data_IF_981534719243
#
_entry.id   IF_981534719243
#
_cell.length_a   1.000
_cell.length_b   1.000
_cell.length_c   1.000
_cell.angle_alpha   90.00
_cell.angle_beta   90.00
_cell.angle_gamma   90.00
#
_symmetry.space_group_name_H-M   'P 1'
#
loop_
_entity.id
_entity.type
_entity.pdbx_description
1 polymer ?
#
# COMPACT_ATOMS: atom_id res chain seq x y z
N UNK A 1 -61.63 -19.43 -24.08
CA UNK A 1 -61.57 -18.31 -23.59
C UNK A 1 -59.66 -18.06 -23.04
N UNK A 2 -58.51 -17.74 -23.42
CA UNK A 2 -57.28 -18.12 -23.09
C UNK A 2 -56.93 -16.59 -23.08
N UNK A 3 -56.43 -15.76 -22.03
CA UNK A 3 -55.86 -14.59 -21.16
C UNK A 3 -54.44 -14.62 -21.97
N UNK A 4 -54.08 -13.40 -22.90
CA UNK A 4 -52.64 -13.00 -23.00
C UNK A 4 -51.95 -12.57 -22.00
N UNK A 5 -50.71 -13.51 -21.32
CA UNK A 5 -50.15 -13.07 -20.20
C UNK A 5 -49.08 -11.67 -20.76
N UNK A 6 -49.33 -10.11 -20.36
CA UNK A 6 -47.96 -9.30 -20.75
C UNK A 6 -47.13 -9.45 -19.81
N UNK A 7 -45.94 -9.58 -20.64
CA UNK A 7 -44.81 -9.92 -19.71
C UNK A 7 -44.49 -7.81 -20.00
N UNK A 8 -44.89 -7.44 -18.86
CA UNK A 8 -43.87 -6.15 -18.48
C UNK A 8 -42.58 -6.22 -18.73
N UNK A 9 -42.09 -6.06 -19.29
CA UNK A 9 -40.08 -5.85 -19.66
C UNK A 9 -40.22 -4.57 -18.59
N UNK A 10 -39.57 -4.74 -17.47
CA UNK A 10 -38.59 -3.39 -16.39
C UNK A 10 -37.44 -3.50 -17.12
N UNK A 11 -37.37 -2.05 -17.83
CA UNK A 11 -36.08 -1.66 -18.70
C UNK A 11 -35.02 -1.50 -17.51
N UNK A 12 -33.89 -2.19 -16.59
CA UNK A 12 -33.00 -2.11 -15.73
C UNK A 12 -32.16 -1.21 -16.44
N UNK A 13 -32.84 0.08 -16.23
CA UNK A 13 -31.56 1.25 -16.08
C UNK A 13 -30.14 1.19 -15.33
N UNK A 14 -29.70 0.16 -15.62
CA UNK A 14 -28.05 0.81 -15.42
C UNK A 14 -27.27 2.13 -15.89
N UNK A 15 -27.76 2.81 -14.81
CA UNK A 15 -26.86 4.16 -15.36
C UNK A 15 -25.78 4.36 -15.11
N UNK A 16 -25.31 5.23 -16.38
CA UNK A 16 -23.89 5.03 -17.04
C UNK A 16 -23.01 5.86 -15.84
N UNK A 17 -22.89 5.43 -14.53
CA UNK A 17 -21.89 6.15 -14.00
C UNK A 17 -20.53 5.44 -14.58
N UNK A 18 -19.86 6.14 -14.81
CA UNK A 18 -18.70 6.30 -15.75
C UNK A 18 -17.80 5.15 -14.48
N UNK A 19 -17.10 4.40 -15.19
CA UNK A 19 -16.31 3.74 -14.35
C UNK A 19 -15.14 4.29 -14.48
N UNK A 20 -14.52 4.62 -13.43
CA UNK A 20 -13.57 5.49 -12.96
C UNK A 20 -12.51 3.62 -12.34
N UNK A 21 -12.21 3.32 -13.76
CA UNK A 21 -10.90 2.32 -13.80
C UNK A 21 -10.16 2.53 -12.59
N UNK A 22 -10.30 1.71 -11.18
CA UNK A 22 -8.53 1.26 -10.40
C UNK A 22 -8.11 0.32 -11.03
N UNK A 23 -6.85 0.26 -10.83
CA UNK A 23 -5.94 -0.74 -11.07
C UNK A 23 -5.15 -1.14 -9.96
N UNK A 24 -5.05 -2.25 -9.29
CA UNK A 24 -4.17 -3.09 -8.48
C UNK A 24 -2.49 -4.03 -9.08
N UNK A 25 -1.71 -3.06 -8.85
CA UNK A 25 -0.56 -3.78 -9.66
C UNK A 25 0.38 -4.69 -8.09
N UNK A 26 0.71 -5.86 -8.38
CA UNK A 26 1.53 -6.53 -7.19
C UNK A 26 3.15 -6.30 -7.46
N UNK A 27 3.81 -5.99 -6.78
CA UNK A 27 5.37 -5.92 -6.82
C UNK A 27 5.73 -6.72 -6.06
N UNK A 28 6.12 -8.16 -6.54
CA UNK A 28 7.52 -8.78 -5.11
C UNK A 28 8.77 -8.23 -5.71
N UNK A 29 9.34 -8.37 -4.51
CA UNK A 29 10.82 -8.02 -4.16
C UNK A 29 11.64 -8.72 -5.48
N UNK A 30 12.29 -7.92 -6.23
CA UNK A 30 13.30 -8.86 -6.98
C UNK A 30 14.84 -8.78 -6.33
N UNK A 31 15.50 -10.40 -6.64
CA UNK A 31 16.83 -10.70 -6.36
C UNK A 31 17.21 -10.40 -4.45
N UNK A 32 16.53 -10.45 -3.41
CA UNK A 32 16.67 -10.30 -2.28
C UNK A 32 16.37 -11.34 -1.86
N UNK A 33 15.81 -12.40 -2.30
CA UNK A 33 15.37 -13.94 -1.58
C UNK A 33 14.36 -13.89 -0.67
N UNK A 34 13.28 -12.45 -0.36
CA UNK A 34 12.55 -12.58 0.54
C UNK A 34 11.27 -12.07 -0.41
N UNK A 35 11.02 -12.17 -1.19
CA UNK A 35 9.62 -12.53 -2.55
C UNK A 35 8.73 -12.05 -1.72
N UNK A 36 9.19 -10.83 -0.84
CA UNK A 36 7.81 -9.97 -0.08
C UNK A 36 7.38 -9.28 -1.49
N UNK A 37 5.75 -9.14 -1.05
CA UNK A 37 4.73 -8.46 -1.82
C UNK A 37 4.34 -7.35 -1.24
N UNK A 38 4.06 -5.83 -1.92
CA UNK A 38 3.81 -4.81 -1.87
C UNK A 38 2.49 -4.80 -2.74
N UNK A 39 1.67 -4.01 -2.47
CA UNK A 39 0.24 -3.40 -3.81
C UNK A 39 0.45 -2.30 -3.88
N UNK A 40 0.35 -1.99 -5.12
CA UNK A 40 0.26 -0.65 -5.72
C UNK A 40 -1.10 -0.43 -6.23
N UNK A 41 -1.79 0.01 -5.58
CA UNK A 41 -3.44 0.52 -5.70
C UNK A 41 -3.46 2.35 -6.16
N UNK A 42 -3.59 2.47 -7.33
CA UNK A 42 -3.58 3.65 -8.27
C UNK A 42 -5.53 3.56 -8.89
N UNK A 43 -5.71 4.48 -8.19
CA UNK A 43 -7.35 5.47 -8.75
C UNK A 43 -7.02 6.43 -10.11
N UNK A 44 -7.77 7.17 -9.72
CA UNK A 44 -7.62 8.48 -11.02
C UNK A 44 -6.87 9.36 -10.33
N UNK A 45 -6.57 9.66 -9.34
CA UNK A 45 -5.90 11.28 -8.66
C UNK A 45 -4.61 10.76 -7.76
N UNK A 46 -4.75 9.69 -7.22
CA UNK A 46 -3.56 9.25 -6.29
C UNK A 46 -3.51 8.00 -6.39
N UNK A 47 -2.35 7.63 -5.33
CA UNK A 47 -1.78 5.88 -5.21
C UNK A 47 -2.06 5.86 -3.92
N UNK A 48 -2.43 4.36 -3.56
CA UNK A 48 -1.88 4.14 -2.20
C UNK A 48 -1.40 2.43 -2.33
N UNK A 49 -0.40 2.53 -1.50
CA UNK A 49 0.35 1.39 -1.04
C UNK A 49 0.02 0.34 -0.10
N UNK A 50 -0.21 -0.67 -0.18
CA UNK A 50 -0.10 -1.71 1.28
C UNK A 50 1.70 -2.52 0.67
N UNK A 51 2.05 -2.03 2.37
CA UNK A 51 3.46 -2.88 3.05
C UNK A 51 4.63 -1.86 1.49
N UNK A 52 5.92 -1.55 2.14
CA UNK A 52 6.98 -0.83 2.24
C UNK A 52 7.82 -2.01 1.91
N UNK A 53 8.23 -3.11 1.23
CA UNK A 53 9.50 -3.96 1.27
C UNK A 53 10.38 -3.71 2.50
N UNK A 54 11.37 -5.00 2.28
CA UNK A 54 12.40 -5.46 3.40
C UNK A 54 13.49 -4.23 3.00
N UNK A 55 14.08 -4.31 1.98
CA UNK A 55 15.65 -3.75 1.88
C UNK A 55 15.19 -2.34 0.98
N UNK A 56 15.81 -1.25 0.93
CA UNK A 56 16.29 0.06 0.30
C UNK A 56 15.88 -0.23 -0.81
N UNK A 57 16.97 -1.24 -1.68
CA UNK A 57 16.83 -1.28 -2.83
C UNK A 57 15.98 -1.78 -3.37
N UNK A 58 14.87 -2.62 -3.37
CA UNK A 58 13.36 -3.17 -3.65
C UNK A 58 12.57 -2.06 -3.21
N UNK A 59 12.85 -1.23 -2.25
CA UNK A 59 12.15 0.13 -2.24
C UNK A 59 11.75 1.03 -3.17
N UNK A 60 13.30 1.32 -3.58
CA UNK A 60 13.26 1.98 -4.39
C UNK A 60 13.02 1.96 -5.87
N UNK A 61 13.12 0.65 -6.33
CA UNK A 61 12.61 -0.06 -7.42
C UNK A 61 10.93 -0.16 -7.35
N UNK A 62 10.17 -0.31 -6.25
CA UNK A 62 8.73 -0.10 -6.25
C UNK A 62 8.59 1.58 -6.18
N UNK A 63 9.27 2.29 -5.90
CA UNK A 63 9.40 3.74 -5.81
C UNK A 63 9.25 4.34 -7.25
N UNK A 64 9.96 3.22 -7.75
CA UNK A 64 10.03 4.06 -9.62
C UNK A 64 8.81 3.87 -10.55
N UNK A 65 7.75 2.43 -9.91
CA UNK A 65 6.70 1.83 -10.09
C UNK A 65 5.64 2.80 -10.10
N UNK A 66 5.99 3.51 -8.80
CA UNK A 66 4.58 4.60 -8.15
C UNK A 66 5.11 5.67 -8.91
N UNK A 67 6.23 6.27 -9.19
CA UNK A 67 6.65 7.60 -10.26
C UNK A 67 5.76 7.73 -11.04
N UNK A 68 5.87 6.30 -12.47
CA UNK A 68 5.68 6.21 -13.47
C UNK A 68 4.14 6.40 -13.59
N UNK A 69 3.29 6.45 -12.71
CA UNK A 69 1.91 6.49 -12.68
C UNK A 69 1.65 8.28 -12.89
N UNK A 70 2.76 9.22 -12.48
CA UNK A 70 2.53 10.44 -12.17
C UNK A 70 2.00 10.80 -11.47
N UNK A 71 1.52 10.24 -10.48
CA UNK A 71 0.25 10.42 -9.36
C UNK A 71 0.95 10.84 -8.16
N UNK A 72 0.34 11.44 -7.11
CA UNK A 72 0.69 11.59 -5.57
C UNK A 72 0.80 9.98 -4.66
N UNK A 73 1.61 10.23 -4.25
CA UNK A 73 1.33 8.50 -2.90
C UNK A 73 1.02 9.05 -1.49
N UNK A 74 -0.40 9.06 -1.76
CA UNK A 74 -1.04 9.76 -0.54
C UNK A 74 -1.37 8.93 0.63
N UNK A 75 -1.34 7.22 0.94
CA UNK A 75 -1.33 6.74 1.67
C UNK A 75 -0.64 5.42 1.80
N UNK A 76 0.16 4.98 2.48
CA UNK A 76 0.31 3.32 2.63
C UNK A 76 0.51 3.08 4.13
N UNK A 77 -0.94 1.96 3.90
CA UNK A 77 -1.00 0.88 4.90
C UNK A 77 -0.06 -0.08 5.33
N UNK A 78 0.42 -0.44 6.37
CA UNK A 78 1.02 -1.51 6.55
C UNK A 78 0.47 -2.58 7.44
N UNK A 79 0.54 -3.88 7.41
CA UNK A 79 -0.58 -4.94 7.27
C UNK A 79 -0.20 -5.63 8.53
N UNK A 80 1.06 -5.70 8.84
CA UNK A 80 1.16 -6.27 10.37
C UNK A 80 3.06 -6.10 10.50
N UNK A 81 3.33 -6.31 11.87
CA UNK A 81 4.63 -5.80 12.03
C UNK A 81 6.01 -6.95 11.74
N UNK A 82 5.46 -7.48 10.98
CA UNK A 82 7.13 -8.23 10.18
C UNK A 82 7.97 -7.44 9.28
N UNK A 83 9.28 -7.17 9.41
CA UNK A 83 10.38 -6.26 9.28
C UNK A 83 10.34 -5.69 7.22
N UNK A 84 10.03 -6.92 6.41
CA UNK A 84 9.60 -6.95 5.29
C UNK A 84 7.98 -6.09 4.89
N UNK A 85 7.47 -5.72 5.82
CA UNK A 85 6.24 -4.90 5.49
C UNK A 85 6.63 -3.44 5.86
N UNK A 86 7.79 -2.91 6.39
CA UNK A 86 8.00 -1.44 7.15
C UNK A 86 8.89 -1.13 7.12
N UNK A 87 10.18 -1.82 7.05
CA UNK A 87 11.55 -1.15 6.82
C UNK A 87 12.07 -0.42 5.83
N UNK A 88 11.23 -0.83 4.23
CA UNK A 88 11.15 0.42 3.39
C UNK A 88 10.42 2.10 3.50
N UNK A 89 9.97 1.96 4.43
CA UNK A 89 9.81 3.26 4.79
C UNK A 89 9.99 4.75 4.20
N UNK A 90 11.37 4.66 5.02
CA UNK A 90 11.84 5.67 4.64
C UNK A 90 12.30 5.76 3.22
N UNK A 91 12.35 5.40 1.78
CA UNK A 91 12.56 5.71 0.98
C UNK A 91 11.11 6.33 0.46
N UNK A 92 10.11 5.80 0.89
CA UNK A 92 8.89 6.64 0.57
C UNK A 92 8.82 7.87 1.41
N UNK A 93 8.59 7.83 2.49
CA UNK A 93 8.87 9.07 3.16
C UNK A 93 9.66 10.16 2.69
N UNK A 94 10.87 9.93 2.28
CA UNK A 94 11.95 10.69 1.60
C UNK A 94 11.18 11.49 0.38
N UNK A 95 11.11 10.44 -0.58
CA UNK A 95 10.23 11.18 -1.83
C UNK A 95 8.87 11.60 -1.94
N UNK A 96 7.86 11.62 -0.59
CA UNK A 96 6.50 11.61 -0.42
C UNK A 96 6.29 12.35 0.56
N UNK A 97 7.29 13.70 1.26
CA UNK A 97 7.11 14.19 2.71
C UNK A 97 5.93 13.89 3.28
N UNK A 98 4.43 14.50 2.49
CA UNK A 98 3.16 14.65 3.08
C UNK A 98 2.21 13.34 2.99
N UNK A 99 3.06 11.78 2.21
CA UNK A 99 2.42 10.69 2.80
C UNK A 99 1.71 10.29 4.33
N UNK A 100 0.31 10.14 4.23
CA UNK A 100 -0.06 8.93 5.33
C UNK A 100 0.34 8.04 5.57
N UNK A 101 1.37 7.55 6.84
CA UNK A 101 1.55 6.56 6.34
C UNK A 101 0.83 5.86 8.26
N UNK A 102 -0.01 4.36 7.64
CA UNK A 102 -1.02 4.31 8.56
C UNK A 102 -1.29 2.86 9.00
N UNK A 103 -1.50 2.28 10.09
CA UNK A 103 -2.38 0.65 10.33
C UNK A 103 -2.72 1.06 12.19
N UNK A 104 -3.58 -0.38 12.10
CA UNK A 104 -4.10 -0.80 12.83
C UNK A 104 -3.68 -0.03 14.44
N UNK A 105 -4.07 0.23 15.59
CA UNK A 105 -3.48 0.65 16.52
C UNK A 105 -2.40 -0.32 16.99
N UNK A 106 -2.88 -2.05 16.97
CA UNK A 106 -2.20 -2.58 17.19
C UNK A 106 -0.85 -3.33 16.84
N UNK A 107 -0.98 -3.05 15.33
CA UNK A 107 0.23 -3.36 14.41
C UNK A 107 1.40 -1.99 14.78
N UNK A 108 0.49 -0.67 14.89
CA UNK A 108 1.24 0.41 15.19
C UNK A 108 2.71 0.22 16.50
N UNK A 109 1.55 -0.26 17.86
CA UNK A 109 2.40 -0.46 18.91
C UNK A 109 3.06 -1.76 18.95
N UNK A 110 2.90 -2.84 18.25
CA UNK A 110 3.99 -4.04 17.75
C UNK A 110 5.30 -3.45 16.91
N UNK A 111 4.70 -2.86 16.32
CA UNK A 111 6.04 -2.43 15.04
C UNK A 111 6.76 -1.49 15.82
N UNK A 112 6.35 -0.55 16.83
CA UNK A 112 7.43 0.52 17.56
C UNK A 112 8.00 0.06 18.40
N UNK A 113 7.23 -1.03 19.16
CA UNK A 113 8.17 -2.27 19.93
C UNK A 113 9.61 -2.79 19.06
N UNK A 114 9.53 -3.31 18.24
CA UNK A 114 10.63 -4.19 17.14
C UNK A 114 11.28 -3.54 16.40
N UNK A 115 10.81 -2.17 16.35
CA UNK A 115 11.58 -0.98 15.42
C UNK A 115 12.79 -1.10 15.84
N UNK A 116 13.29 -0.60 16.66
CA UNK A 116 15.03 -0.93 16.77
C UNK A 116 15.77 -1.78 16.79
N UNK A 117 15.46 -3.01 17.34
CA UNK A 117 15.53 -4.30 17.08
C UNK A 117 16.24 -4.26 15.63
N UNK A 118 15.03 -4.34 14.53
CA UNK A 118 14.99 -4.55 13.53
C UNK A 118 15.57 -4.03 12.65
N UNK A 119 15.89 -2.61 12.69
CA UNK A 119 16.99 -1.97 12.48
C UNK A 119 18.74 -2.28 12.49
N UNK A 120 18.42 -2.58 13.89
CA UNK A 120 20.06 -2.93 14.37
C UNK A 120 20.15 -4.30 13.98
N UNK A 121 19.28 -5.47 13.66
CA UNK A 121 19.61 -6.61 12.65
C UNK A 121 19.53 -6.11 11.24
N UNK A 122 18.46 -5.74 10.67
CA UNK A 122 19.05 -5.40 9.64
C UNK A 122 20.19 -4.56 8.76
N UNK A 123 20.47 -3.53 9.34
CA UNK A 123 21.64 -3.07 9.47
C UNK A 123 22.78 -3.97 9.44
N UNK A 124 23.10 -4.52 10.34
CA UNK A 124 24.17 -5.40 10.30
C UNK A 124 24.07 -6.46 8.80
N UNK A 125 23.56 -7.19 8.19
CA UNK A 125 22.84 -7.79 7.37
C UNK A 125 23.06 -6.97 6.25
N UNK A 126 22.39 -5.93 5.71
CA UNK A 126 22.23 -5.25 4.40
C UNK A 126 23.23 -4.19 4.61
N UNK A 127 24.09 -4.10 5.38
CA UNK A 127 24.87 -2.43 5.85
C UNK A 127 24.07 -1.50 5.26
N UNK A 128 24.71 -0.37 4.18
CA UNK A 128 23.60 0.73 3.94
C UNK A 128 22.98 0.27 3.01
N UNK A 129 22.33 -0.66 2.64
CA UNK A 129 20.87 -1.11 2.30
C UNK A 129 19.65 -1.02 3.51
N UNK A 130 20.06 -1.27 4.41
CA UNK A 130 18.67 -1.26 5.65
C UNK A 130 18.39 -0.17 5.45
N UNK A 131 17.08 0.12 6.34
CA UNK A 131 16.97 1.44 7.16
C UNK A 131 17.46 1.92 8.10
N UNK A 132 18.09 3.36 8.24
CA UNK A 132 18.74 3.89 9.15
C UNK A 132 18.00 4.65 9.91
N UNK A 133 16.42 4.66 10.58
CA UNK A 133 16.01 5.35 11.03
C UNK A 133 14.39 4.75 10.99
N UNK A 134 13.76 5.15 12.09
CA UNK A 134 12.16 4.69 12.65
C UNK A 134 10.97 5.68 11.65
N UNK A 135 10.47 5.58 10.51
CA UNK A 135 9.57 5.58 10.35
C UNK A 135 8.24 6.15 10.81
N UNK A 136 7.30 7.09 11.26
CA UNK A 136 6.21 7.16 12.33
C UNK A 136 5.01 6.53 11.51
N UNK A 137 4.38 6.09 12.30
CA UNK A 137 2.98 5.56 11.70
C UNK A 137 2.06 5.98 12.32
N UNK A 138 0.91 6.28 11.66
CA UNK A 138 -0.34 7.24 12.05
C UNK A 138 -0.98 5.91 12.75
N UNK A 139 -1.85 5.61 14.02
CA UNK A 139 -3.00 4.86 14.24
C UNK A 139 -4.26 5.04 13.57
N UNK A 140 -4.40 3.88 12.97
CA UNK A 140 -5.84 3.98 12.18
C UNK A 140 -6.91 2.28 12.53
N UNK A 141 -7.64 2.80 13.08
CA UNK A 141 -8.93 1.27 13.71
C UNK A 141 -10.10 1.47 12.72
N UNK A 142 -10.07 2.24 11.54
CA UNK A 142 -11.31 2.32 10.86
C UNK A 142 -11.15 1.56 9.71
N UNK A 143 -12.38 0.33 9.45
CA UNK A 143 -12.77 -0.53 8.81
C UNK A 143 -12.85 -0.31 7.25
N UNK A 144 -12.77 1.15 6.77
CA UNK A 144 -12.79 1.84 5.38
C UNK A 144 -11.54 2.83 5.58
N UNK A 145 -11.21 3.16 4.06
CA UNK A 145 -9.91 3.86 3.53
C UNK A 145 -10.32 4.43 2.97
N UNK A 146 -10.80 5.87 2.82
CA UNK A 146 -11.40 7.26 2.04
C UNK A 146 -10.01 7.30 1.26
N UNK A 147 -10.45 6.61 -0.31
CA UNK A 147 -9.20 7.06 -0.94
C UNK A 147 -9.86 7.11 -2.45
N UNK A 148 -9.40 8.72 -3.51
CA UNK A 148 -9.80 8.98 -4.04
C UNK A 148 -10.38 10.43 -4.02
#
# INVERSE_FOLDING_TARGET
>A
MISPLLLMSCPSAFASGQQHGFSIKVFTSPDDQFWDNSVIVEGEHQVMLVDAQLTKTSAERLLQEIKETKKPLSIIYITHEHADHFLGLEVFREAYPRVRIIANSAVVDRVNKVYPEKIDKWKKILGSGATSHVVAIEKFDGNFIEFE
#
